data_IF_753285546686
#
_entry.id   IF_753285546686
#
_cell.length_a   1.000
_cell.length_b   1.000
_cell.length_c   1.000
_cell.angle_alpha   90.00
_cell.angle_beta   90.00
_cell.angle_gamma   90.00
#
_symmetry.space_group_name_H-M   'P 1'
#
loop_
_entity.id
_entity.type
_entity.pdbx_description
1 polymer ?
#
# COMPACT_ATOMS: atom_id res chain seq x y z
N UNK A 1 -9.75 32.98 18.55
CA UNK A 1 -9.96 31.57 17.71
C UNK A 1 -8.96 31.24 17.80
N UNK A 2 -8.05 30.86 18.45
CA UNK A 2 -7.15 30.01 18.44
C UNK A 2 -7.36 28.26 17.30
N UNK A 3 -6.72 28.47 16.25
CA UNK A 3 -6.99 26.84 15.20
C UNK A 3 -5.91 26.09 16.38
N UNK A 4 -6.11 25.00 17.10
CA UNK A 4 -5.63 23.61 17.88
C UNK A 4 -5.18 23.42 16.42
N UNK A 5 -4.05 22.65 16.50
CA UNK A 5 -3.17 22.33 15.35
C UNK A 5 -3.75 20.79 15.74
N UNK A 6 -4.85 20.19 15.90
CA UNK A 6 -5.15 18.49 15.72
C UNK A 6 -4.58 18.39 14.69
N UNK A 7 -3.53 16.97 14.91
CA UNK A 7 -2.59 15.70 14.75
C UNK A 7 -3.84 15.50 13.78
N UNK A 8 -3.89 16.02 12.31
CA UNK A 8 -5.13 15.07 11.85
C UNK A 8 -4.64 14.36 10.86
N UNK A 9 -4.84 12.94 10.65
CA UNK A 9 -4.21 11.89 10.03
C UNK A 9 -4.91 12.40 8.35
N UNK A 10 -3.90 12.18 7.60
CA UNK A 10 -3.95 12.55 5.98
C UNK A 10 -4.73 11.93 5.46
N UNK A 11 -6.03 11.37 5.45
CA UNK A 11 -6.92 10.76 4.96
C UNK A 11 -6.16 9.16 4.54
N UNK A 12 -6.50 8.52 3.43
CA UNK A 12 -5.80 7.00 3.44
C UNK A 12 -4.81 7.03 2.31
N UNK A 13 -4.07 5.76 2.32
CA UNK A 13 -3.21 5.29 1.65
C UNK A 13 -3.09 3.95 0.89
N UNK A 14 -2.90 3.64 -0.38
CA UNK A 14 -2.65 2.92 -1.29
C UNK A 14 -1.66 2.17 -1.46
N UNK A 15 -1.22 0.77 -1.34
CA UNK A 15 0.33 0.20 -1.76
C UNK A 15 0.20 -0.38 -3.16
N UNK A 16 0.67 -0.15 -3.62
CA UNK A 16 0.99 -0.78 -4.61
C UNK A 16 1.75 -2.36 -5.10
N UNK A 17 1.62 -3.55 -4.30
CA UNK A 17 1.70 -4.91 -3.86
C UNK A 17 1.93 -5.79 -4.79
N UNK A 18 0.95 -5.08 -6.00
CA UNK A 18 0.81 -6.47 -7.16
C UNK A 18 2.13 -6.65 -7.85
N UNK A 19 1.74 -7.61 -9.65
CA UNK A 19 3.20 -7.64 -10.34
C UNK A 19 3.36 -8.57 -10.16
N UNK A 20 3.94 -9.32 -11.39
CA UNK A 20 4.64 -10.97 -11.57
C UNK A 20 5.90 -11.20 -10.59
N UNK A 21 6.76 -9.68 -9.90
CA UNK A 21 7.89 -10.26 -9.69
C UNK A 21 9.33 -10.54 -10.34
N UNK A 22 8.78 -10.95 -11.78
CA UNK A 22 9.48 -11.80 -12.78
C UNK A 22 10.38 -11.67 -12.86
N UNK A 23 12.01 -10.72 -12.54
CA UNK A 23 12.51 -10.07 -12.58
C UNK A 23 13.41 -11.10 -11.37
N UNK A 24 12.85 -10.90 -10.22
CA UNK A 24 13.07 -11.22 -9.26
C UNK A 24 13.00 -12.48 -8.34
N UNK A 25 12.11 -13.36 -9.18
CA UNK A 25 12.04 -14.75 -8.87
C UNK A 25 11.14 -15.07 -7.32
N UNK A 26 10.73 -13.93 -6.62
CA UNK A 26 10.69 -14.58 -5.45
C UNK A 26 9.97 -12.91 -4.93
N UNK A 27 8.62 -13.51 -3.92
CA UNK A 27 7.60 -12.07 -3.98
C UNK A 27 8.24 -10.99 -3.84
N UNK A 28 8.37 -10.11 -3.78
CA UNK A 28 9.45 -8.71 -3.84
C UNK A 28 8.98 -7.83 -2.36
N UNK A 29 7.77 -8.64 -1.73
CA UNK A 29 7.01 -7.72 -0.46
C UNK A 29 7.84 -7.99 0.52
N UNK A 30 7.87 -9.60 0.32
CA UNK A 30 9.00 -10.41 1.78
C UNK A 30 10.84 -9.92 1.40
N UNK A 31 11.07 -9.21 0.50
CA UNK A 31 12.31 -8.84 0.80
C UNK A 31 13.03 -7.85 2.16
N UNK A 32 13.81 -8.54 2.74
CA UNK A 32 14.15 -7.73 3.99
C UNK A 32 15.10 -6.98 4.04
N UNK A 33 14.78 -5.69 4.71
CA UNK A 33 15.90 -4.72 4.88
C UNK A 33 15.72 -4.58 6.53
N UNK A 34 17.45 -4.72 6.75
CA UNK A 34 18.46 -5.00 8.11
C UNK A 34 17.11 -5.67 9.21
N UNK A 35 16.56 -7.45 7.92
CA UNK A 35 15.64 -7.97 8.83
C UNK A 35 14.38 -8.28 9.50
N UNK A 36 13.42 -7.17 8.30
CA UNK A 36 12.20 -6.42 8.10
C UNK A 36 11.50 -6.65 6.86
N UNK A 37 10.63 -7.39 6.49
CA UNK A 37 10.07 -7.02 5.08
C UNK A 37 9.81 -5.82 4.63
N UNK A 38 10.33 -5.69 3.54
CA UNK A 38 9.57 -4.18 2.99
C UNK A 38 8.59 -3.62 3.24
N UNK A 39 7.63 -4.45 3.10
CA UNK A 39 5.72 -4.25 3.31
C UNK A 39 5.73 -4.15 5.04
N UNK A 40 6.62 -4.42 5.75
CA UNK A 40 6.11 -4.12 7.17
C UNK A 40 6.94 -2.75 7.30
N UNK A 41 7.82 -2.82 6.61
CA UNK A 41 8.23 -1.14 6.78
C UNK A 41 7.61 -0.36 6.02
N UNK A 42 6.89 -0.27 5.19
CA UNK A 42 6.43 0.89 4.34
C UNK A 42 4.88 0.73 5.52
N UNK A 43 4.52 0.23 5.57
CA UNK A 43 3.01 -0.27 6.38
C UNK A 43 3.24 0.63 7.54
N UNK A 44 4.12 0.56 8.30
CA UNK A 44 4.82 1.09 9.54
C UNK A 44 4.77 2.43 9.64
N UNK A 45 5.64 3.13 8.44
CA UNK A 45 5.62 4.37 8.17
C UNK A 45 4.67 5.02 7.54
N UNK A 46 3.68 4.46 7.11
CA UNK A 46 2.27 4.80 6.30
C UNK A 46 1.52 5.50 7.45
N UNK A 47 1.23 4.20 8.93
CA UNK A 47 0.50 4.09 9.04
C UNK A 47 0.59 5.30 10.71
N UNK A 48 1.58 5.84 10.42
CA UNK A 48 1.89 7.17 11.43
C UNK A 48 0.93 8.56 10.64
N UNK A 49 0.71 8.66 9.71
CA UNK A 49 0.49 9.64 9.37
C UNK A 49 -1.47 9.53 8.98
N UNK A 50 -1.53 8.04 7.83
CA UNK A 50 -2.85 7.89 6.95
C UNK A 50 -3.69 7.02 8.55
N UNK A 51 -5.15 7.61 8.35
CA UNK A 51 -5.87 6.86 8.98
C UNK A 51 -6.24 5.30 8.13
N UNK A 52 -6.36 5.31 6.75
CA UNK A 52 -6.60 3.85 6.62
C UNK A 52 -5.34 3.93 5.45
N UNK A 53 -5.20 2.02 5.34
CA UNK A 53 -4.23 2.02 4.39
C UNK A 53 -4.93 0.22 3.84
N UNK A 54 -4.54 0.86 2.43
CA UNK A 54 -4.96 -0.61 1.47
C UNK A 54 -3.90 -0.63 0.51
N UNK A 55 -3.61 -2.56 0.99
CA UNK A 55 -2.53 -2.90 0.16
C UNK A 55 -3.05 -3.33 -1.57
N UNK A 56 -3.28 -3.31 -2.37
CA UNK A 56 -3.38 -3.88 -3.15
C UNK A 56 -2.73 -5.02 -4.11
N UNK A 57 -2.94 -6.33 -4.07
CA UNK A 57 -2.02 -7.24 -4.36
C UNK A 57 -2.35 -8.85 -4.62
N UNK A 58 -1.69 -9.57 -5.66
CA UNK A 58 -2.47 -10.66 -5.82
C UNK A 58 -1.76 -11.90 -4.67
N UNK A 59 -1.50 -11.36 -3.38
CA UNK A 59 -0.52 -12.33 -2.44
C UNK A 59 -1.34 -11.80 -0.89
N UNK A 60 -2.39 -11.80 -1.03
CA UNK A 60 -3.08 -11.71 0.06
C UNK A 60 -2.49 -12.03 1.69
N UNK A 61 -2.37 -13.33 1.62
CA UNK A 61 -1.84 -14.17 2.72
C UNK A 61 -0.56 -13.53 3.17
N UNK A 62 0.45 -13.13 2.43
CA UNK A 62 1.51 -11.47 2.91
C UNK A 62 1.46 -10.35 3.36
N UNK A 63 0.31 -10.04 3.68
CA UNK A 63 -0.33 -9.18 4.35
C UNK A 63 -1.54 -9.28 5.39
N UNK A 64 -2.00 -10.31 5.46
CA UNK A 64 -3.06 -10.82 6.12
C UNK A 64 -2.85 -10.53 7.62
N UNK A 65 -1.50 -10.53 8.49
CA UNK A 65 -0.82 -10.46 9.81
C UNK A 65 -1.08 -8.63 9.89
N UNK A 66 -1.29 -7.90 8.66
CA UNK A 66 -0.72 -6.33 8.39
C UNK A 66 -1.90 -5.73 8.93
N UNK A 67 -2.12 -4.58 9.55
CA UNK A 67 -3.15 -3.70 9.65
C UNK A 67 -3.76 -2.55 8.33
N UNK A 68 -3.93 -3.44 7.80
CA UNK A 68 -4.20 -2.62 6.34
C UNK A 68 -5.47 -3.83 5.99
N UNK A 69 -6.42 -2.82 4.54
CA UNK A 69 -6.96 -3.20 3.85
C UNK A 69 -6.93 -4.09 3.22
N UNK A 70 -6.97 -5.64 2.23
CA UNK A 70 -6.70 -5.76 1.31
C UNK A 70 -7.48 -6.37 -0.24
N UNK A 71 -6.89 -6.16 -1.33
CA UNK A 71 -7.98 -5.87 -2.18
C UNK A 71 -7.31 -6.74 -3.34
N UNK A 72 -7.25 -7.17 -4.28
CA UNK A 72 -6.54 -8.07 -5.55
C UNK A 72 -7.29 -6.65 -6.90
N UNK A 73 -6.69 -7.19 -7.99
CA UNK A 73 -6.65 -6.23 -9.07
C UNK A 73 -8.16 -6.57 -9.34
N UNK A 74 -9.07 -6.01 -9.70
CA UNK A 74 -10.08 -5.64 -10.87
C UNK A 74 -10.47 -5.97 -11.96
N UNK A 75 -9.29 -5.42 -12.70
CA UNK A 75 -9.49 -5.65 -13.93
C UNK A 75 -8.73 -7.04 -14.52
N UNK A 76 -9.09 -7.94 -14.46
CA UNK A 76 -8.07 -9.23 -15.45
C UNK A 76 -8.35 -9.17 -16.43
N UNK A 77 -8.57 -8.98 -17.72
CA UNK A 77 -8.93 -9.40 -18.58
C UNK A 77 -7.93 -8.19 -19.49
N UNK A 78 -6.93 -7.58 -18.70
CA UNK A 78 -5.83 -6.48 -19.78
C UNK A 78 -5.10 -6.87 -19.04
N UNK A 79 -3.87 -6.28 -19.86
CA UNK A 79 -2.50 -6.74 -18.66
C UNK A 79 -2.22 -5.89 -17.37
N UNK A 80 -0.98 -6.45 -16.66
CA UNK A 80 -0.90 -5.77 -15.53
C UNK A 80 -0.36 -4.23 -15.15
N UNK A 81 -0.88 -3.36 -14.52
CA UNK A 81 -0.14 -1.93 -15.27
C UNK A 81 -0.41 -1.41 -13.29
N UNK A 82 0.46 -0.47 -12.95
CA UNK A 82 0.15 0.62 -12.06
C UNK A 82 -1.04 0.79 -12.28
N UNK A 83 -1.67 1.26 -12.85
CA UNK A 83 -3.25 2.34 -13.07
C UNK A 83 -4.44 1.31 -12.65
N UNK A 84 -4.08 0.37 -12.90
CA UNK A 84 -5.27 -1.26 -12.21
C UNK A 84 -4.67 -1.49 -11.33
N UNK A 85 -4.05 -1.58 -10.45
CA UNK A 85 -3.94 -1.68 -8.98
C UNK A 85 -4.52 -0.35 -8.49
N UNK A 86 -3.93 0.97 -8.93
CA UNK A 86 -4.67 2.25 -8.33
C UNK A 86 -6.43 2.53 -8.49
N UNK A 87 -6.84 1.61 -10.02
CA UNK A 87 -8.28 1.70 -9.88
C UNK A 87 -9.12 0.60 -8.79
N UNK A 88 -8.23 -0.61 -8.60
CA UNK A 88 -8.76 -1.08 -7.56
C UNK A 88 -8.75 -0.78 -6.15
N UNK A 89 -7.54 0.06 -5.82
CA UNK A 89 -7.17 0.59 -4.15
C UNK A 89 -8.04 1.70 -4.07
N UNK A 90 -8.82 2.49 -5.03
CA UNK A 90 -9.39 3.37 -5.18
C UNK A 90 -10.79 3.10 -5.13
N UNK A 91 -11.10 1.55 -5.73
CA UNK A 91 -12.77 1.24 -5.76
C UNK A 91 -13.21 1.18 -4.13
N UNK A 92 -12.36 0.53 -3.58
CA UNK A 92 -12.26 0.19 -2.27
C UNK A 92 -12.33 1.42 -0.77
N UNK A 93 -11.89 2.49 -1.34
CA UNK A 93 -11.82 3.51 -0.59
C UNK A 93 -12.71 4.27 -0.04
N UNK A 94 -13.21 4.72 0.93
CA UNK A 94 -14.20 5.54 1.07
C UNK A 94 -13.51 6.94 1.17
N UNK A 95 -12.37 7.31 1.14
CA UNK A 95 -11.94 9.03 2.04
C UNK A 95 -11.83 9.67 0.40
N UNK A 96 -11.67 10.65 0.67
CA UNK A 96 -11.72 11.62 -0.72
C UNK A 96 -10.44 11.72 -1.41
N UNK A 97 -9.25 11.64 -0.50
CA UNK A 97 -7.76 11.59 -1.09
C UNK A 97 -7.25 10.16 -0.61
N UNK A 98 -6.22 9.80 -1.85
CA UNK A 98 -5.64 8.62 -1.16
C UNK A 98 -3.96 8.91 -1.82
N UNK A 99 -3.45 8.87 -0.46
CA UNK A 99 -1.81 8.36 -1.34
C UNK A 99 -1.33 7.17 -1.63
N UNK A 100 -0.86 7.17 -3.23
CA UNK A 100 -0.26 5.89 -3.43
C UNK A 100 1.04 5.78 -3.45
N UNK A 101 1.73 4.94 -3.50
CA UNK A 101 3.27 4.36 -3.54
C UNK A 101 3.37 3.18 -3.54
N UNK A 102 4.59 2.61 -4.27
CA UNK A 102 4.73 0.89 -4.19
C UNK A 102 5.43 0.59 -3.29
N UNK A 103 5.19 -0.66 -2.97
CA UNK A 103 5.55 -1.67 -1.49
C UNK A 103 7.31 -1.47 -1.89
N UNK A 104 8.13 -1.09 -2.60
CA UNK A 104 9.58 -0.86 -2.83
C UNK A 104 9.84 0.29 -2.69
N UNK A 105 9.28 0.87 -1.89
CA UNK A 105 10.11 2.51 -1.40
C UNK A 105 10.00 2.71 -0.06
N UNK A 106 10.84 1.68 0.33
CA UNK A 106 11.24 1.88 1.95
C UNK A 106 11.92 3.41 2.66
N UNK A 107 12.49 3.94 1.51
CA UNK A 107 13.10 5.51 1.71
C UNK A 107 12.14 6.18 1.61
N UNK A 108 10.75 6.26 1.08
CA UNK A 108 9.99 7.52 0.69
C UNK A 108 10.30 8.44 2.51
N UNK A 109 10.08 9.57 2.00
CA UNK A 109 10.39 11.20 2.60
C UNK A 109 8.72 11.01 3.13
N UNK A 110 8.54 11.13 4.07
CA UNK A 110 6.74 11.35 4.35
C UNK A 110 6.94 12.81 5.82
#
# INVERSE_FOLDING_TARGET
MVLTLNSTRLGGAIILAGGESSRLGFPKPLLELNGRPLVEIIVSRLALLFEEITAVTDCEDLFADLPVKLTGDLLTSCEKSPLRGIHAGLSVSRLPYQFVVACDMPFINL
#
